data_IF_228831350348
#
_entry.id   IF_228831350348
#
_cell.length_a   1.000
_cell.length_b   1.000
_cell.length_c   1.000
_cell.angle_alpha   90.00
_cell.angle_beta   90.00
_cell.angle_gamma   90.00
#
_symmetry.space_group_name_H-M   'P 1'
#
loop_
_entity.id
_entity.type
_entity.pdbx_description
1 polymer ?
#
# COMPACT_ATOMS: atom_id res chain seq x y z
N UNK A 1 35.65 -15.06 -52.47
CA UNK A 1 35.45 -13.66 -51.82
C UNK A 1 34.49 -12.68 -51.76
N UNK A 2 34.09 -11.70 -50.72
CA UNK A 2 33.44 -11.21 -50.47
C UNK A 2 31.79 -10.87 -50.82
N UNK A 3 31.02 -11.14 -50.13
CA UNK A 3 31.20 -9.93 -48.33
C UNK A 3 29.52 -10.47 -48.03
N UNK A 4 29.43 -9.72 -46.48
CA UNK A 4 28.47 -10.16 -45.59
C UNK A 4 27.63 -8.62 -46.12
N UNK A 5 26.49 -8.68 -45.94
CA UNK A 5 25.67 -7.66 -45.25
C UNK A 5 24.28 -7.91 -44.69
N UNK A 6 24.21 -8.33 -43.37
CA UNK A 6 23.41 -8.71 -42.54
C UNK A 6 23.02 -7.20 -41.94
N UNK A 7 21.02 -7.18 -42.85
CA UNK A 7 20.34 -6.09 -42.15
C UNK A 7 19.78 -6.64 -41.48
N UNK A 8 19.83 -6.90 -40.08
CA UNK A 8 19.13 -7.07 -38.81
C UNK A 8 18.11 -5.88 -38.94
N UNK A 9 16.99 -6.07 -39.61
CA UNK A 9 15.94 -4.98 -38.73
C UNK A 9 15.38 -5.72 -37.42
N UNK A 10 16.28 -4.46 -36.40
CA UNK A 10 16.03 -4.64 -34.77
C UNK A 10 14.75 -4.42 -34.94
N UNK A 11 13.34 -4.75 -34.03
CA UNK A 11 12.11 -4.28 -33.60
C UNK A 11 12.44 -3.55 -32.58
N UNK A 12 12.61 -2.41 -32.89
CA UNK A 12 11.96 -1.18 -31.54
C UNK A 12 11.30 -1.74 -30.49
N UNK A 13 11.82 -1.91 -29.34
CA UNK A 13 11.03 -2.07 -28.43
C UNK A 13 10.57 -0.74 -27.97
N UNK A 14 9.18 -0.42 -29.01
CA UNK A 14 8.46 0.56 -28.13
C UNK A 14 8.27 0.68 -27.15
N UNK A 15 9.12 1.46 -26.71
CA UNK A 15 8.92 1.27 -25.00
C UNK A 15 7.50 0.75 -24.22
N UNK A 16 7.13 -0.08 -23.67
CA UNK A 16 5.99 0.05 -22.94
C UNK A 16 5.60 1.19 -21.83
N UNK A 17 5.60 2.93 -22.36
CA UNK A 17 4.89 3.42 -21.73
C UNK A 17 3.81 2.75 -20.72
N UNK A 18 4.05 1.97 -19.93
CA UNK A 18 3.15 1.76 -18.34
C UNK A 18 2.12 2.63 -18.66
N UNK A 19 0.74 2.59 -18.63
CA UNK A 19 0.16 3.31 -19.15
C UNK A 19 0.02 4.47 -17.76
N UNK A 20 -0.35 5.76 -17.86
CA UNK A 20 0.56 6.61 -16.49
C UNK A 20 -0.86 6.20 -15.28
N UNK A 21 -1.43 5.89 -15.46
CA UNK A 21 -2.74 5.11 -14.49
C UNK A 21 -2.15 3.84 -13.85
N UNK A 22 -1.14 3.25 -14.26
CA UNK A 22 -1.13 2.01 -13.95
C UNK A 22 0.00 2.35 -12.84
N UNK A 23 0.68 3.48 -13.41
CA UNK A 23 1.73 3.92 -12.30
C UNK A 23 1.46 4.37 -10.44
N UNK A 24 0.19 5.23 -10.47
CA UNK A 24 -0.66 5.68 -9.68
C UNK A 24 -1.51 4.65 -8.71
N UNK A 25 -2.04 3.81 -9.70
CA UNK A 25 -2.61 2.39 -9.26
C UNK A 25 -2.09 0.97 -8.31
N UNK A 26 -0.81 0.83 -8.87
CA UNK A 26 0.09 0.16 -8.33
C UNK A 26 0.82 0.63 -7.22
N UNK A 27 1.00 2.00 -6.93
CA UNK A 27 1.58 3.21 -6.02
C UNK A 27 0.91 2.44 -4.30
N UNK A 28 -0.45 2.52 -5.33
CA UNK A 28 -1.32 2.97 -4.28
C UNK A 28 -1.96 1.56 -3.71
N UNK A 29 -1.74 0.76 -4.76
CA UNK A 29 -2.02 -0.94 -4.19
C UNK A 29 -1.08 -1.37 -3.36
N UNK A 30 0.65 -1.03 -3.68
CA UNK A 30 1.59 -1.30 -2.76
C UNK A 30 1.60 -0.62 -1.37
N UNK A 31 1.28 0.86 -1.35
CA UNK A 31 1.12 1.26 -0.18
C UNK A 31 0.09 0.70 0.52
N UNK A 32 -1.23 0.64 0.29
CA UNK A 32 -2.20 -0.33 1.00
C UNK A 32 -1.38 -1.88 1.52
N UNK A 33 -1.00 -2.43 0.64
CA UNK A 33 0.04 -3.58 0.96
C UNK A 33 0.82 -3.46 2.26
N UNK A 34 1.86 -2.38 2.02
CA UNK A 34 3.19 -1.97 3.24
C UNK A 34 2.05 -1.97 4.48
N UNK A 35 0.99 -0.58 4.04
CA UNK A 35 0.34 -0.28 5.50
C UNK A 35 -0.17 -1.22 6.56
N UNK A 36 -1.08 -2.14 5.27
CA UNK A 36 -2.07 -3.61 5.68
C UNK A 36 -0.72 -4.85 6.96
N UNK A 37 0.45 -4.67 6.12
CA UNK A 37 1.68 -5.10 6.74
C UNK A 37 1.97 -4.93 7.92
N UNK A 38 2.23 -3.42 8.22
CA UNK A 38 2.63 -3.20 9.00
C UNK A 38 2.07 -2.65 10.52
N UNK A 39 0.63 -2.74 9.97
CA UNK A 39 -0.53 -2.69 11.41
C UNK A 39 -0.91 -3.89 11.26
N UNK A 40 -1.08 -4.94 10.95
CA UNK A 40 -1.06 -6.42 11.54
C UNK A 40 0.14 -6.82 12.19
N UNK A 41 1.10 -6.65 12.16
CA UNK A 41 2.39 -6.58 13.06
C UNK A 41 2.29 -6.19 14.04
N UNK A 42 1.91 -4.99 14.23
CA UNK A 42 1.88 -4.28 15.41
C UNK A 42 0.13 -4.33 16.47
N UNK A 43 -0.65 -5.19 15.90
CA UNK A 43 -1.46 -5.90 16.08
C UNK A 43 -1.34 -6.97 16.82
N UNK A 44 -0.36 -8.23 15.84
CA UNK A 44 0.11 -9.38 16.48
C UNK A 44 0.99 -8.65 17.82
N UNK A 45 1.68 -7.95 17.76
CA UNK A 45 2.46 -7.58 18.39
C UNK A 45 1.73 -7.12 20.26
N UNK A 46 0.92 -6.64 19.65
CA UNK A 46 0.24 -5.49 21.50
C UNK A 46 -0.77 -6.79 21.52
N UNK A 47 -1.61 -7.87 20.89
CA UNK A 47 -2.41 -8.62 21.20
C UNK A 47 -1.67 -10.05 21.71
N UNK A 48 -0.06 -10.15 21.19
CA UNK A 48 0.42 -11.15 21.66
C UNK A 48 0.07 -12.35 20.69
N UNK A 49 -0.54 -12.29 19.66
CA UNK A 49 -0.45 -13.31 19.03
C UNK A 49 -0.10 -14.20 17.62
N UNK A 50 -0.29 -15.41 17.30
CA UNK A 50 0.88 -16.28 16.61
C UNK A 50 0.94 -15.60 14.92
N UNK A 51 0.54 -14.09 14.92
CA UNK A 51 0.74 -13.74 13.20
C UNK A 51 -0.08 -14.26 12.13
N UNK A 52 -1.71 -14.83 12.59
CA UNK A 52 -2.56 -15.69 11.57
C UNK A 52 -2.94 -14.43 10.05
N UNK A 53 -3.17 -13.25 11.22
CA UNK A 53 -3.68 -12.23 9.84
C UNK A 53 -2.43 -11.45 9.07
N UNK A 54 -1.26 -11.71 9.71
CA UNK A 54 -0.37 -11.68 8.93
C UNK A 54 0.18 -12.32 7.52
N UNK A 55 0.12 -13.30 8.15
CA UNK A 55 0.32 -14.89 7.21
C UNK A 55 -0.56 -14.38 5.85
N UNK A 56 -1.89 -14.35 6.33
CA UNK A 56 -2.66 -14.49 5.73
C UNK A 56 -2.74 -13.04 4.41
N UNK A 57 -2.41 -12.13 4.79
CA UNK A 57 -1.92 -10.83 3.67
C UNK A 57 -0.83 -11.19 3.18
N UNK A 58 0.04 -11.81 3.73
CA UNK A 58 1.28 -11.99 3.08
C UNK A 58 1.07 -12.63 1.70
N UNK A 59 0.23 -13.78 2.42
CA UNK A 59 -0.07 -14.72 1.18
C UNK A 59 -1.09 -13.85 0.22
N UNK A 60 -2.18 -13.05 0.42
CA UNK A 60 -2.63 -12.21 -0.46
C UNK A 60 -2.42 -11.51 -1.90
N UNK A 61 -0.72 -10.60 -0.72
CA UNK A 61 -0.45 -9.57 -1.56
C UNK A 61 1.20 -10.15 -2.17
N UNK A 62 1.61 -11.16 -2.05
CA UNK A 62 2.89 -11.88 -2.37
C UNK A 62 3.97 -10.87 -1.70
N UNK A 63 3.51 -10.27 -0.91
CA UNK A 63 4.96 -8.97 -0.01
C UNK A 63 5.62 -10.22 0.91
N UNK A 64 6.61 -9.80 1.54
CA UNK A 64 7.78 -10.50 2.62
C UNK A 64 7.18 -9.90 3.77
N UNK A 65 6.84 -10.72 5.07
CA UNK A 65 6.61 -10.13 6.04
C UNK A 65 7.65 -9.48 6.86
N UNK A 66 8.98 -8.66 6.42
CA UNK A 66 9.61 -8.07 6.89
C UNK A 66 9.98 -7.00 7.89
N UNK A 67 8.61 -6.33 8.42
CA UNK A 67 8.52 -5.30 9.68
C UNK A 67 8.54 -5.92 10.68
N UNK A 68 8.98 -5.25 11.23
CA UNK A 68 9.08 -5.15 12.92
C UNK A 68 8.95 -4.59 13.91
N UNK A 69 7.56 -4.44 14.54
CA UNK A 69 7.40 -3.78 15.71
C UNK A 69 8.23 -3.50 16.43
N UNK A 70 8.95 -1.84 16.44
CA UNK A 70 9.89 -1.46 17.93
C UNK A 70 8.88 -0.69 18.89
N UNK A 71 8.47 -1.30 20.13
CA UNK A 71 7.94 -0.73 21.61
C UNK A 71 8.92 0.81 21.91
N UNK A 72 10.27 0.67 21.38
CA UNK A 72 10.93 2.09 21.84
C UNK A 72 10.86 3.07 20.82
N UNK A 73 10.02 2.84 19.63
CA UNK A 73 9.63 3.83 18.69
C UNK A 73 8.33 4.35 19.07
N UNK A 74 8.01 3.57 19.47
CA UNK A 74 6.02 4.08 20.12
C UNK A 74 6.23 4.99 21.49
N UNK A 75 7.53 4.31 22.39
CA UNK A 75 7.87 5.26 23.08
C UNK A 75 8.45 6.48 23.04
N UNK A 76 8.86 6.50 21.58
CA UNK A 76 9.45 7.74 21.18
C UNK A 76 8.69 8.70 20.57
N UNK A 77 7.37 8.43 20.59
CA UNK A 77 6.33 8.58 19.43
C UNK A 77 6.68 9.09 18.46
N UNK A 78 7.44 8.98 17.39
CA UNK A 78 7.92 8.57 15.94
C UNK A 78 6.96 8.62 15.29
N UNK A 79 7.23 8.29 13.76
CA UNK A 79 6.27 7.70 12.82
C UNK A 79 6.34 6.05 12.80
N UNK A 80 5.61 5.62 13.57
CA UNK A 80 5.43 3.97 13.97
C UNK A 80 5.39 2.99 12.90
N UNK A 81 4.35 3.92 11.96
CA UNK A 81 4.17 2.62 10.57
C UNK A 81 5.21 3.35 9.73
N UNK A 82 5.99 4.11 9.65
CA UNK A 82 6.78 4.68 8.08
C UNK A 82 6.33 5.01 7.24
N UNK A 83 4.89 5.99 7.69
CA UNK A 83 3.88 7.13 6.63
C UNK A 83 4.84 8.01 6.09
N UNK A 84 5.47 8.55 6.62
CA UNK A 84 6.54 9.83 6.34
C UNK A 84 7.72 9.15 5.02
N UNK A 85 8.40 8.29 5.06
CA UNK A 85 9.08 7.84 4.15
C UNK A 85 8.36 7.04 3.01
N UNK A 86 7.45 6.47 3.58
CA UNK A 86 6.66 6.02 2.23
C UNK A 86 5.90 7.09 1.13
N UNK A 87 5.41 7.85 2.00
CA UNK A 87 4.54 9.37 1.18
C UNK A 87 5.79 9.94 0.66
N UNK A 88 7.11 10.24 0.70
CA UNK A 88 8.30 10.45 0.62
C UNK A 88 8.63 9.90 -0.64
N UNK A 89 8.78 8.67 -0.75
CA UNK A 89 8.92 7.83 -1.88
C UNK A 89 8.15 7.49 -2.76
N UNK A 90 6.99 7.61 -2.81
CA UNK A 90 5.89 7.54 -3.72
C UNK A 90 5.84 9.04 -4.33
N UNK A 91 6.14 10.13 -3.55
CA UNK A 91 5.88 11.20 -4.19
C UNK A 91 7.04 11.73 -5.35
N UNK A 92 8.17 11.26 -4.79
CA UNK A 92 9.38 10.89 -5.46
C UNK A 92 9.59 10.30 -6.77
N UNK A 93 8.97 8.99 -7.14
CA UNK A 93 8.58 8.43 -8.07
C UNK A 93 7.75 8.75 -9.05
N UNK A 94 6.70 9.55 -8.59
CA UNK A 94 5.88 10.16 -9.35
C UNK A 94 6.30 11.47 -9.34
N UNK A 95 7.17 12.51 -9.19
CA UNK A 95 7.46 13.30 -9.36
C UNK A 95 6.36 14.71 -8.71
N UNK A 96 6.13 14.14 -7.84
CA UNK A 96 5.07 14.98 -7.01
C UNK A 96 5.86 15.93 -6.11
N UNK A 97 4.79 17.14 -5.83
CA UNK A 97 5.17 18.46 -4.73
C UNK A 97 5.29 18.23 -3.55
N UNK A 98 5.82 19.04 -2.85
CA UNK A 98 5.86 19.08 -1.43
C UNK A 98 3.94 19.50 -0.82
N UNK A 99 3.25 19.91 -2.00
CA UNK A 99 2.09 19.60 -0.96
C UNK A 99 1.33 18.43 -1.53
N UNK A 100 1.45 18.08 -2.79
CA UNK A 100 1.15 16.70 -3.02
C UNK A 100 1.98 15.18 -2.04
N UNK A 101 3.03 15.37 -1.34
CA UNK A 101 3.53 14.77 -0.47
C UNK A 101 2.65 14.65 1.08
N UNK A 102 2.56 15.92 1.15
CA UNK A 102 1.99 16.27 2.52
C UNK A 102 0.56 15.77 2.58
N UNK A 103 -0.18 16.14 1.21
CA UNK A 103 -1.72 15.52 0.70
C UNK A 103 -1.54 13.64 1.17
N UNK A 104 -0.74 13.03 0.53
CA UNK A 104 -0.53 11.98 0.08
C UNK A 104 -0.11 11.59 1.70
N UNK A 105 0.46 11.85 2.50
CA UNK A 105 1.07 11.36 4.37
C UNK A 105 -0.87 11.89 4.82
N UNK A 106 -1.48 12.37 5.03
CA UNK A 106 -2.32 12.80 5.42
C UNK A 106 -3.72 11.75 5.14
N UNK A 107 -3.39 11.18 3.90
CA UNK A 107 -4.53 9.77 3.63
C UNK A 107 -3.95 8.75 3.59
N UNK A 108 -2.53 8.84 4.07
CA UNK A 108 -1.83 7.50 4.36
C UNK A 108 -2.12 7.17 5.82
N UNK A 109 -2.28 8.30 6.31
CA UNK A 109 -2.52 8.08 7.85
C UNK A 109 -4.23 7.70 8.04
N UNK A 110 -5.07 8.62 7.37
CA UNK A 110 -6.52 8.40 7.36
C UNK A 110 -6.76 6.96 7.40
N UNK A 111 -6.39 6.55 6.12
CA UNK A 111 -6.17 5.48 6.16
C UNK A 111 -5.91 3.93 7.20
N UNK A 112 -4.54 4.08 7.57
CA UNK A 112 -4.12 3.53 8.77
C UNK A 112 -4.83 3.16 10.09
N UNK A 113 -5.46 4.66 10.08
CA UNK A 113 -6.73 4.95 11.29
C UNK A 113 -7.44 3.65 11.27
N UNK A 114 -7.99 3.77 10.16
CA UNK A 114 -9.37 3.10 9.84
C UNK A 114 -8.65 1.55 9.87
N UNK A 115 -7.68 1.16 9.24
CA UNK A 115 -6.94 0.01 9.15
C UNK A 115 -6.81 -0.79 10.26
N UNK A 116 -6.77 0.19 11.37
CA UNK A 116 -6.14 0.03 12.83
C UNK A 116 -7.11 -0.26 13.84
N UNK A 117 -8.04 0.31 13.38
CA UNK A 117 -9.65 0.10 13.83
C UNK A 117 -10.10 -1.33 13.86
N UNK A 118 -10.12 -1.74 12.18
CA UNK A 118 -10.56 -2.42 11.81
C UNK A 118 -9.85 -3.70 12.54
N UNK A 119 -8.56 -3.77 12.40
CA UNK A 119 -7.69 -5.52 12.69
C UNK A 119 -7.62 -5.29 14.01
N UNK A 120 -7.43 -4.01 14.65
CA UNK A 120 -7.33 -4.51 16.57
C UNK A 120 -9.05 -4.73 17.01
N UNK A 121 -10.03 -4.57 16.47
CA UNK A 121 -11.34 -5.12 16.58
C UNK A 121 -11.09 -6.73 16.23
N UNK A 122 -10.40 -7.03 15.07
CA UNK A 122 -10.62 -8.65 14.80
C UNK A 122 -9.51 -9.30 15.14
N UNK A 123 -8.68 -8.55 16.37
CA UNK A 123 -7.26 -9.76 16.58
C UNK A 123 -7.30 -10.79 17.16
N UNK A 124 -7.20 -11.78 17.08
CA UNK A 124 -6.97 -13.57 17.49
C UNK A 124 -7.80 -14.12 16.74
N UNK A 125 -9.02 -13.85 16.26
CA UNK A 125 -10.29 -13.89 14.85
C UNK A 125 -8.77 -14.67 13.90
N UNK A 126 -9.67 -15.95 12.97
CA UNK A 126 -8.77 -16.75 11.73
C UNK A 126 -8.35 -15.55 10.64
N UNK A 127 -6.96 -15.71 10.05
CA UNK A 127 -6.38 -14.71 9.40
C UNK A 127 -7.39 -14.46 8.46
N UNK A 128 -7.86 -15.09 7.62
CA UNK A 128 -8.86 -14.74 6.29
C UNK A 128 -9.93 -13.80 6.94
N UNK A 129 -10.24 -13.87 8.35
CA UNK A 129 -11.15 -12.95 8.65
C UNK A 129 -10.75 -11.46 9.06
N UNK A 130 -9.72 -11.68 9.67
CA UNK A 130 -8.79 -10.35 9.65
C UNK A 130 -8.90 -9.36 8.66
N UNK A 131 -7.94 -10.15 7.82
CA UNK A 131 -7.64 -9.21 6.52
C UNK A 131 -8.87 -9.20 5.37
N UNK A 132 -10.07 -9.11 5.63
CA UNK A 132 -11.23 -9.40 4.76
C UNK A 132 -11.29 -7.74 4.54
N UNK A 133 -11.40 -7.42 5.52
CA UNK A 133 -11.73 -5.92 5.29
C UNK A 133 -10.76 -4.62 4.32
N UNK A 134 -9.46 -5.13 5.05
CA UNK A 134 -8.48 -4.83 4.15
C UNK A 134 -8.17 -5.31 2.70
N UNK A 135 -8.86 -6.49 2.65
CA UNK A 135 -8.50 -6.92 0.66
C UNK A 135 -9.68 -6.08 -0.22
N UNK A 136 -11.06 -5.81 0.58
CA UNK A 136 -12.19 -5.42 0.20
C UNK A 136 -11.90 -3.67 -0.24
N UNK A 137 -10.72 -3.20 1.13
CA UNK A 137 -10.13 -1.64 0.85
C UNK A 137 -9.47 -1.51 -0.19
N UNK A 138 -8.67 -2.68 -0.55
CA UNK A 138 -6.96 -2.99 -1.67
C UNK A 138 -8.41 -3.07 -2.98
N UNK A 139 -9.69 -3.63 -3.05
CA UNK A 139 -10.40 -3.81 -4.25
C UNK A 139 -11.16 -2.49 -4.51
N UNK A 140 -11.31 -1.52 -3.43
CA UNK A 140 -11.91 -0.42 -3.80
C UNK A 140 -11.10 0.54 -4.39
N UNK A 141 -10.28 0.54 -3.67
CA UNK A 141 -8.67 1.69 -4.35
C UNK A 141 -8.13 0.91 -5.81
N UNK A 142 -8.32 -0.40 -5.89
CA UNK A 142 -7.70 -0.73 -7.27
C UNK A 142 -9.23 -0.55 -8.65
N UNK A 143 -10.47 0.05 -7.85
CA UNK A 143 -11.80 0.24 -8.46
C UNK A 143 -12.32 1.56 -9.05
N UNK A 144 -11.21 2.64 -7.94
CA UNK A 144 -11.11 3.78 -8.22
C UNK A 144 -11.04 4.64 -9.29
N UNK A 145 -11.87 5.15 -9.73
CA UNK A 145 -11.53 6.46 -10.68
C UNK A 145 -11.38 7.77 -10.10
N UNK A 146 -10.34 7.55 -10.80
CA UNK A 146 -8.49 8.57 -9.85
C UNK A 146 -7.65 8.75 -11.04
N UNK A 147 -7.37 9.97 -11.22
CA UNK A 147 -6.20 10.62 -12.05
C UNK A 147 -5.12 10.06 -11.96
N UNK A 148 -4.10 10.33 -12.72
CA UNK A 148 -2.78 9.60 -12.75
C UNK A 148 -2.20 10.80 -11.29
N UNK A 149 -0.93 10.51 -11.42
CA UNK A 149 0.46 10.65 -10.63
C UNK A 149 -0.05 10.66 -9.23
N UNK A 150 0.56 11.46 -8.23
CA UNK A 150 0.27 11.38 -6.16
C UNK A 150 -0.86 11.75 -6.64
N UNK A 151 -1.71 12.64 -7.30
CA UNK A 151 -3.08 12.61 -6.65
C UNK A 151 -4.44 11.40 -6.67
N UNK A 152 -3.96 10.80 -8.01
CA UNK A 152 -4.22 9.06 -8.56
C UNK A 152 -3.94 8.52 -7.12
N UNK A 153 -3.10 8.62 -6.48
CA UNK A 153 -2.55 7.94 -5.71
C UNK A 153 -3.68 8.27 -4.35
N UNK A 154 -3.54 9.47 -4.25
CA UNK A 154 -4.43 10.32 -3.10
C UNK A 154 -6.01 9.51 -3.06
N UNK A 155 -6.45 9.48 -4.25
CA UNK A 155 -7.75 9.31 -4.26
C UNK A 155 -8.19 7.83 -4.41
N UNK A 156 -7.44 6.57 -4.92
CA UNK A 156 -7.53 5.34 -4.31
C UNK A 156 -7.20 5.27 -2.91
N UNK A 157 -6.52 5.80 -2.20
CA UNK A 157 -6.03 5.72 -0.95
C UNK A 157 -7.29 6.16 -0.27
N UNK A 158 -7.74 7.22 0.08
CA UNK A 158 -9.29 8.01 0.33
C UNK A 158 -10.17 6.36 -0.26
N UNK A 159 -10.41 6.42 -1.12
CA UNK A 159 -11.43 5.21 -0.99
C UNK A 159 -11.45 4.35 -0.64
N UNK A 160 -10.14 3.73 -0.32
CA UNK A 160 -9.84 2.52 0.59
C UNK A 160 -10.19 2.38 2.13
N UNK A 161 -9.87 3.84 2.64
CA UNK A 161 -10.18 4.34 3.55
C UNK A 161 -11.73 4.49 4.19
N UNK A 162 -11.83 4.76 3.06
CA UNK A 162 -13.88 5.06 3.08
C UNK A 162 -14.68 3.99 3.09
N UNK A 163 -14.04 2.79 2.46
CA UNK A 163 -14.22 1.38 2.66
C UNK A 163 -14.08 0.79 4.06
N UNK A 164 -13.08 0.84 4.66
CA UNK A 164 -12.76 0.89 5.97
C UNK A 164 -13.64 1.54 7.09
N UNK A 165 -14.19 2.83 7.21
CA UNK A 165 -14.78 3.49 7.95
C UNK A 165 -16.22 2.93 7.63
N UNK A 166 -16.80 2.89 6.21
CA UNK A 166 -18.04 2.26 6.45
C UNK A 166 -17.71 0.62 7.03
N UNK A 167 -17.24 0.08 7.00
CA UNK A 167 -17.14 -1.41 7.61
C UNK A 167 -17.13 -1.43 9.36
N UNK A 168 -16.05 -0.12 9.58
CA UNK A 168 -16.20 -0.01 11.20
C UNK A 168 -17.10 0.57 11.73
N UNK A 169 -18.42 1.29 10.66
CA UNK A 169 -19.48 1.36 11.48
C UNK A 169 -20.77 0.90 10.86
N UNK A 170 -20.54 -0.20 10.56
CA UNK A 170 -21.69 -1.22 10.37
C UNK A 170 -21.90 -2.22 11.37
#
# INVERSE_FOLDING_TARGET
>A
MTGIDRISAAPSPLGVSAAPNAGAREAAAGAIGTVGDRVLAWVDASARTDGAGRQAWAAATGGDAAFRPDARELARGGDVYGLGDLAAGIARDLGGTPAQEGALRRSLEDFTREAVVQLAGLAGAPGDRQVAGVRDALEAAGNADAPDGVDGVIARLDAAAAMLARQNHS
#
